data_IF_323262456707
#
_entry.id   IF_323262456707
#
_cell.length_a   1.000
_cell.length_b   1.000
_cell.length_c   1.000
_cell.angle_alpha   90.00
_cell.angle_beta   90.00
_cell.angle_gamma   90.00
#
_symmetry.space_group_name_H-M   'P 1'
#
loop_
_entity.id
_entity.type
_entity.pdbx_description
1 polymer ?
#
# COMPACT_ATOMS: atom_id res chain seq x y z
N UNK A 1 29.49 -3.46 17.05
CA UNK A 1 28.37 -3.47 15.79
C UNK A 1 27.31 -2.79 16.59
N UNK A 2 26.75 -2.00 15.88
CA UNK A 2 25.06 -1.85 16.50
C UNK A 2 24.42 -2.74 16.19
N UNK A 3 23.27 -3.17 17.14
CA UNK A 3 22.46 -4.38 17.21
C UNK A 3 21.59 -4.00 16.13
N UNK A 4 21.43 -2.80 15.41
CA UNK A 4 20.54 -2.03 14.19
C UNK A 4 21.25 -2.34 12.85
N UNK A 5 22.91 -2.65 12.95
CA UNK A 5 23.47 -3.13 11.77
C UNK A 5 23.37 -4.59 11.50
N UNK A 6 22.93 -5.34 12.36
CA UNK A 6 23.43 -6.54 12.67
C UNK A 6 22.02 -6.57 11.91
N UNK A 7 20.60 -6.56 12.53
CA UNK A 7 19.12 -6.93 11.93
C UNK A 7 19.16 -6.51 10.34
N UNK A 8 19.50 -5.29 10.12
CA UNK A 8 19.76 -4.83 8.61
C UNK A 8 20.60 -5.25 7.73
N UNK A 9 21.68 -6.15 8.08
CA UNK A 9 22.53 -7.57 7.14
C UNK A 9 21.54 -8.84 7.47
N UNK A 10 20.73 -9.15 8.09
CA UNK A 10 20.18 -10.05 8.46
C UNK A 10 19.06 -10.30 7.61
N UNK A 11 18.31 -9.38 7.61
CA UNK A 11 16.86 -9.27 6.70
C UNK A 11 16.92 -8.73 5.41
N UNK A 12 17.82 -8.03 5.38
CA UNK A 12 19.25 -7.97 3.46
C UNK A 12 19.23 -9.61 2.95
N UNK A 13 19.49 -10.15 3.79
CA UNK A 13 20.04 -11.48 3.19
C UNK A 13 19.11 -13.19 3.21
N UNK A 14 17.97 -12.44 4.09
CA UNK A 14 16.48 -12.74 4.05
C UNK A 14 15.48 -12.69 2.54
N UNK A 15 15.73 -11.38 2.56
CA UNK A 15 15.14 -11.02 1.24
C UNK A 15 15.65 -11.60 0.42
N UNK A 16 16.88 -11.34 -0.35
CA UNK A 16 17.66 -11.95 -1.11
C UNK A 16 17.31 -13.59 -1.93
N UNK A 17 17.62 -14.35 -0.42
CA UNK A 17 17.02 -15.51 -0.24
C UNK A 17 16.15 -15.84 -0.97
N UNK A 18 14.78 -15.33 0.04
CA UNK A 18 13.65 -15.09 -0.81
C UNK A 18 13.09 -15.18 -1.89
N UNK A 19 13.86 -14.16 -2.56
CA UNK A 19 13.82 -14.01 -4.23
C UNK A 19 14.65 -15.00 -4.89
N UNK A 20 15.88 -15.35 -4.82
CA UNK A 20 15.80 -16.07 -5.25
C UNK A 20 15.01 -17.98 -5.28
N UNK A 21 14.76 -18.18 -4.05
CA UNK A 21 13.62 -19.44 -3.23
C UNK A 21 12.53 -19.28 -4.07
N UNK A 22 12.12 -18.06 -4.83
CA UNK A 22 10.67 -18.52 -4.77
C UNK A 22 10.72 -17.89 -6.61
N UNK A 23 11.56 -17.76 -7.09
CA UNK A 23 12.55 -17.52 -8.10
C UNK A 23 12.69 -19.11 -9.17
N UNK A 24 13.02 -20.00 -8.15
CA UNK A 24 13.27 -21.26 -8.33
C UNK A 24 12.21 -22.53 -8.40
N UNK A 25 10.85 -21.82 -7.37
CA UNK A 25 9.53 -22.38 -7.19
C UNK A 25 8.57 -21.85 -8.28
N UNK A 26 8.67 -20.89 -8.80
CA UNK A 26 8.21 -20.60 -10.11
C UNK A 26 8.33 -21.42 -11.62
N UNK A 27 9.71 -21.14 -11.52
CA UNK A 27 10.39 -22.20 -12.51
C UNK A 27 10.02 -23.30 -12.31
N UNK A 28 10.13 -23.99 -11.08
CA UNK A 28 9.96 -25.77 -11.06
C UNK A 28 8.73 -25.83 -11.23
N UNK A 29 7.49 -24.89 -10.63
CA UNK A 29 6.08 -24.89 -11.24
C UNK A 29 6.06 -24.64 -12.60
N UNK A 30 6.30 -23.78 -13.49
CA UNK A 30 6.01 -23.74 -14.65
C UNK A 30 6.65 -24.95 -15.70
N UNK A 31 8.00 -25.65 -15.14
CA UNK A 31 8.51 -26.79 -16.29
C UNK A 31 6.95 -27.71 -15.86
N UNK A 32 6.83 -28.12 -14.60
CA UNK A 32 5.85 -29.40 -14.30
C UNK A 32 4.79 -28.86 -14.85
N UNK A 33 3.93 -27.81 -15.21
CA UNK A 33 3.09 -27.22 -16.05
C UNK A 33 3.05 -28.02 -17.34
N UNK A 34 4.06 -27.42 -17.91
CA UNK A 34 4.67 -27.75 -19.00
C UNK A 34 4.38 -29.51 -19.18
N UNK A 35 4.96 -29.91 -18.60
CA UNK A 35 5.40 -31.55 -18.72
C UNK A 35 3.84 -31.95 -18.25
N UNK A 36 2.95 -31.54 -17.75
CA UNK A 36 1.19 -31.95 -17.58
C UNK A 36 0.39 -31.65 -18.31
N UNK A 37 1.04 -30.87 -19.23
CA UNK A 37 0.32 -30.17 -20.52
C UNK A 37 0.14 -31.24 -21.86
N UNK A 38 1.48 -32.04 -21.69
CA UNK A 38 1.62 -33.23 -22.24
C UNK A 38 0.89 -33.65 -22.23
N UNK A 39 0.12 -34.61 -21.15
CA UNK A 39 -0.47 -35.44 -20.57
C UNK A 39 -2.18 -35.43 -20.22
N UNK A 40 -2.30 -33.82 -20.06
CA UNK A 40 -3.34 -33.83 -19.60
C UNK A 40 -4.27 -32.84 -20.49
N UNK A 41 -5.36 -32.42 -20.92
CA UNK A 41 -6.43 -31.69 -21.30
C UNK A 41 -7.31 -30.59 -20.31
N UNK A 42 -6.67 -30.88 -19.12
CA UNK A 42 -7.83 -30.15 -18.05
C UNK A 42 -7.22 -28.62 -17.76
N UNK A 43 -6.41 -27.88 -18.11
CA UNK A 43 -6.24 -26.52 -18.08
C UNK A 43 -5.77 -26.19 -19.17
N UNK A 44 -6.62 -24.82 -19.74
CA UNK A 44 -6.29 -24.21 -20.63
C UNK A 44 -5.83 -23.52 -20.55
N UNK A 45 -4.73 -22.97 -21.02
CA UNK A 45 -3.37 -22.12 -20.24
C UNK A 45 -4.17 -20.60 -20.81
N UNK A 46 -4.60 -20.76 -22.02
CA UNK A 46 -5.20 -19.22 -22.75
C UNK A 46 -5.77 -18.73 -21.41
N UNK A 47 -7.15 -19.36 -21.04
CA UNK A 47 -8.28 -18.73 -20.74
C UNK A 47 -7.69 -18.38 -19.14
N UNK A 48 -6.81 -18.70 -18.60
CA UNK A 48 -6.10 -18.27 -17.08
C UNK A 48 -5.47 -17.18 -17.50
N UNK A 49 -4.42 -17.57 -18.26
CA UNK A 49 -3.05 -16.46 -18.48
C UNK A 49 -3.80 -15.14 -18.80
N UNK A 50 -4.06 -15.27 -20.16
CA UNK A 50 -4.41 -14.29 -20.77
C UNK A 50 -5.51 -13.09 -19.81
N UNK A 51 -6.22 -13.48 -19.38
CA UNK A 51 -7.17 -12.67 -18.16
C UNK A 51 -6.00 -11.78 -17.38
N UNK A 52 -5.27 -12.84 -16.65
CA UNK A 52 -4.37 -12.02 -15.42
C UNK A 52 -3.49 -11.11 -15.96
N UNK A 53 -2.84 -11.52 -16.98
CA UNK A 53 -2.12 -10.52 -17.75
C UNK A 53 -2.06 -10.13 -17.93
N UNK A 54 -3.74 -9.25 -18.99
CA UNK A 54 -3.99 -8.34 -19.42
C UNK A 54 -4.58 -7.52 -18.41
N UNK A 55 -4.89 -7.80 -17.32
CA UNK A 55 -5.36 -7.15 -16.17
C UNK A 55 -4.28 -6.37 -15.17
N UNK A 56 -2.87 -7.45 -15.24
CA UNK A 56 -2.00 -6.83 -14.93
C UNK A 56 -0.92 -5.49 -15.51
N UNK A 57 -1.33 -5.75 -17.26
CA UNK A 57 -0.59 -4.62 -17.85
C UNK A 57 -1.71 -3.42 -17.56
N UNK A 58 -3.18 -3.89 -17.80
CA UNK A 58 -4.12 -2.65 -17.66
C UNK A 58 -3.18 -2.09 -16.43
N UNK A 59 -3.20 -2.67 -14.88
CA UNK A 59 -2.87 -2.47 -13.38
C UNK A 59 -1.99 -1.31 -13.93
N UNK A 60 -0.66 -1.52 -14.90
CA UNK A 60 0.62 -0.33 -14.75
C UNK A 60 -0.39 0.72 -15.59
N UNK A 61 -0.88 0.70 -16.98
CA UNK A 61 -1.58 1.76 -17.14
C UNK A 61 -2.32 2.08 -16.36
N UNK A 62 -2.84 1.81 -15.94
CA UNK A 62 -3.93 2.19 -14.62
C UNK A 62 -3.08 3.41 -13.55
N UNK A 63 -2.20 2.58 -13.45
CA UNK A 63 -1.04 3.20 -12.29
C UNK A 63 -0.37 4.58 -13.00
N UNK A 64 -0.23 4.87 -13.63
CA UNK A 64 0.77 5.82 -14.48
C UNK A 64 -0.60 6.70 -14.85
N UNK A 65 -1.51 6.97 -14.92
CA UNK A 65 -2.78 7.11 -15.90
C UNK A 65 -3.54 8.60 -13.59
N UNK A 66 -3.36 7.29 -12.28
CA UNK A 66 -3.76 7.74 -11.38
C UNK A 66 -2.64 8.64 -10.78
N UNK A 67 -1.68 8.21 -11.22
CA UNK A 67 -0.59 9.02 -11.26
C UNK A 67 -0.31 10.73 -11.53
N UNK A 68 -0.65 10.55 -13.09
CA UNK A 68 -0.76 11.74 -13.78
C UNK A 68 -1.88 12.38 -13.48
N UNK A 69 -3.28 12.41 -12.86
CA UNK A 69 -4.36 13.12 -12.24
C UNK A 69 -4.24 13.43 -11.05
N UNK A 70 -3.64 12.24 -10.18
CA UNK A 70 -2.77 12.97 -9.01
C UNK A 70 -2.11 14.40 -9.26
N UNK A 71 -1.25 14.53 -9.82
CA UNK A 71 -0.30 15.54 -10.41
C UNK A 71 -0.93 16.41 -11.10
N UNK A 72 -1.47 16.56 -11.36
CA UNK A 72 -2.49 17.41 -12.22
C UNK A 72 -3.59 18.23 -11.45
N UNK A 73 -4.45 17.32 -10.73
CA UNK A 73 -5.60 17.94 -9.37
C UNK A 73 -5.44 16.87 -8.43
N UNK A 74 -4.86 17.26 -7.52
CA UNK A 74 -4.66 16.23 -6.15
C UNK A 74 -6.07 15.94 -5.52
N UNK A 75 -6.76 16.99 -5.54
CA UNK A 75 -7.91 17.21 -4.31
C UNK A 75 -9.05 16.32 -5.30
N UNK A 76 -9.13 16.73 -7.11
CA UNK A 76 -10.17 16.17 -7.48
C UNK A 76 -10.27 14.65 -7.68
N UNK A 77 -9.02 14.34 -7.44
CA UNK A 77 -8.80 12.97 -7.80
C UNK A 77 -8.67 12.09 -6.45
N UNK A 78 -8.32 12.78 -5.23
CA UNK A 78 -9.08 12.56 -3.79
C UNK A 78 -10.18 11.95 -3.90
N UNK A 79 -11.02 13.41 -4.43
CA UNK A 79 -12.86 13.27 -4.21
C UNK A 79 -13.00 11.63 -5.02
N UNK A 80 -12.45 11.95 -6.22
CA UNK A 80 -13.08 10.66 -7.39
C UNK A 80 -12.50 8.95 -6.81
N UNK A 81 -11.10 9.22 -6.15
CA UNK A 81 -10.40 8.26 -5.31
C UNK A 81 -12.18 7.36 -4.18
N UNK A 82 -12.15 8.00 -3.36
CA UNK A 82 -13.29 7.64 -2.30
C UNK A 82 -14.37 7.68 -3.08
N UNK A 83 -14.79 7.75 -3.83
CA UNK A 83 -16.42 7.53 -4.32
C UNK A 83 -16.31 6.66 -5.11
N UNK A 84 -15.23 6.46 -6.36
CA UNK A 84 -15.03 5.43 -7.18
C UNK A 84 -14.58 3.96 -6.21
N UNK A 85 -14.04 4.12 -5.52
CA UNK A 85 -13.50 2.68 -4.42
C UNK A 85 -14.52 1.93 -4.05
N UNK A 86 -15.84 2.24 -2.91
CA UNK A 86 -17.07 1.86 -2.97
C UNK A 86 -17.93 1.33 -3.78
N UNK A 87 -18.01 2.14 -5.08
CA UNK A 87 -18.83 1.81 -6.31
C UNK A 87 -18.48 0.28 -6.50
N UNK A 88 -16.89 0.72 -7.39
CA UNK A 88 -16.05 -0.50 -7.59
C UNK A 88 -16.44 -1.73 -7.03
N UNK A 89 -15.96 -1.72 -5.57
CA UNK A 89 -15.75 -2.97 -4.79
C UNK A 89 -17.34 -3.34 -4.71
N UNK A 90 -18.18 -2.98 -4.97
CA UNK A 90 -19.67 -2.95 -5.09
C UNK A 90 -20.23 -4.09 -5.99
N UNK A 91 -19.48 -3.29 -7.12
CA UNK A 91 -19.63 -4.14 -8.50
C UNK A 91 -18.93 -5.74 -8.33
N UNK A 92 -17.53 -5.55 -7.72
CA UNK A 92 -16.67 -7.07 -7.87
C UNK A 92 -17.82 -7.92 -7.12
N UNK A 93 -18.27 -7.14 -5.53
CA UNK A 93 -19.41 -8.28 -4.84
C UNK A 93 -20.54 -8.80 -5.49
N UNK A 94 -20.99 -8.10 -6.75
CA UNK A 94 -22.09 -8.70 -7.75
C UNK A 94 -20.97 -9.83 -8.39
N UNK A 95 -20.26 -9.40 -9.14
CA UNK A 95 -20.18 -10.00 -9.88
C UNK A 95 -19.15 -11.54 -9.17
N UNK A 96 -19.07 -11.59 -8.18
CA UNK A 96 -18.71 -12.97 -7.27
C UNK A 96 -19.24 -13.46 -6.87
N UNK A 97 -20.87 -12.97 -6.57
CA UNK A 97 -22.31 -13.52 -6.24
C UNK A 97 -22.62 -14.10 -7.73
N UNK A 98 -22.34 -13.36 -8.68
CA UNK A 98 -22.72 -14.06 -10.46
C UNK A 98 -21.76 -15.59 -10.49
N UNK A 99 -20.52 -15.33 -9.91
CA UNK A 99 -19.58 -16.79 -10.23
C UNK A 99 -20.66 -17.60 -9.28
N UNK A 100 -21.04 -18.00 -8.10
CA UNK A 100 -22.07 -18.50 -7.62
C UNK A 100 -21.11 -19.72 -6.65
N UNK A 101 -19.99 -19.65 -6.57
CA UNK A 101 -18.83 -20.50 -5.68
C UNK A 101 -18.91 -20.53 -4.13
N UNK A 102 -18.68 -21.30 -3.31
CA UNK A 102 -18.76 -21.15 -1.80
C UNK A 102 -17.61 -19.94 -1.69
N UNK A 103 -16.30 -20.38 -2.21
CA UNK A 103 -15.36 -19.24 -2.17
C UNK A 103 -15.72 -17.91 -2.74
N UNK A 104 -16.53 -17.26 -3.89
CA UNK A 104 -16.82 -16.29 -4.35
C UNK A 104 -17.67 -15.78 -3.45
N UNK A 105 -18.87 -16.38 -2.85
CA UNK A 105 -19.94 -16.03 -1.87
C UNK A 105 -19.30 -15.36 -0.67
N UNK A 106 -17.90 -15.98 -0.02
CA UNK A 106 -17.59 -15.37 1.21
C UNK A 106 -16.70 -14.34 0.61
N UNK A 107 -16.14 -14.25 -0.24
CA UNK A 107 -15.46 -12.98 -1.13
C UNK A 107 -16.44 -11.73 -1.10
N UNK A 108 -17.51 -12.26 -1.56
CA UNK A 108 -18.45 -11.45 -1.88
C UNK A 108 -19.05 -10.35 -0.98
N UNK A 109 -19.11 -11.36 0.09
CA UNK A 109 -19.88 -10.69 1.79
C UNK A 109 -18.74 -9.52 2.22
N UNK A 110 -17.66 -10.12 2.12
CA UNK A 110 -16.28 -9.54 2.17
C UNK A 110 -16.53 -7.87 1.51
N UNK A 111 -16.41 -8.06 0.21
CA UNK A 111 -16.64 -6.94 -0.41
C UNK A 111 -17.67 -6.21 -0.65
N UNK A 112 -19.02 -6.46 -0.27
CA UNK A 112 -19.92 -6.10 0.26
C UNK A 112 -19.78 -5.01 1.38
N UNK A 113 -19.12 -5.50 2.55
CA UNK A 113 -19.10 -5.07 3.52
C UNK A 113 -17.74 -3.75 3.54
N UNK A 114 -17.13 -4.26 3.08
CA UNK A 114 -15.90 -3.03 2.74
C UNK A 114 -16.67 -2.03 1.40
N UNK A 115 -17.32 -2.11 0.79
CA UNK A 115 -17.96 -1.01 0.18
C UNK A 115 -18.58 -0.29 0.84
N UNK A 116 -19.54 -0.73 1.85
CA UNK A 116 -20.35 -0.45 2.90
C UNK A 116 -19.48 0.86 3.93
N UNK A 117 -18.54 -0.06 4.60
CA UNK A 117 -17.25 0.32 4.97
C UNK A 117 -16.79 1.59 4.77
N UNK A 118 -16.24 2.02 3.53
CA UNK A 118 -15.63 2.78 2.66
C UNK A 118 -16.89 3.90 2.48
N UNK A 119 -17.79 3.79 2.12
CA UNK A 119 -19.04 4.85 1.63
C UNK A 119 -19.60 5.65 3.15
N UNK A 120 -19.72 4.22 4.22
CA UNK A 120 -19.52 5.31 5.39
C UNK A 120 -18.09 6.37 5.89
N UNK A 121 -16.93 5.92 5.43
CA UNK A 121 -15.96 6.08 5.60
C UNK A 121 -15.70 7.46 5.09
N UNK A 122 -16.01 7.71 3.24
CA UNK A 122 -16.62 9.00 3.27
C UNK A 122 -17.44 10.12 3.71
N UNK A 123 -18.28 9.88 4.23
CA UNK A 123 -19.36 10.48 4.47
C UNK A 123 -18.93 10.93 6.11
N UNK A 124 -17.65 10.37 6.87
CA UNK A 124 -17.29 11.00 7.80
C UNK A 124 -16.10 11.62 7.38
N UNK A 125 -15.21 11.45 6.31
CA UNK A 125 -14.04 12.24 5.92
C UNK A 125 -14.79 13.69 5.68
N UNK A 126 -16.08 13.64 4.71
CA UNK A 126 -16.22 14.92 3.60
C UNK A 126 -15.51 16.46 4.33
N UNK A 127 -15.63 17.28 5.25
CA UNK A 127 -15.34 17.80 5.85
C UNK A 127 -13.94 18.36 5.82
N UNK A 128 -12.67 17.07 5.82
CA UNK A 128 -11.82 17.14 6.01
C UNK A 128 -10.91 17.42 4.77
N UNK A 129 -11.66 16.98 3.43
CA UNK A 129 -11.01 16.24 2.41
C UNK A 129 -10.55 17.76 1.73
N UNK A 130 -10.92 19.23 1.87
CA UNK A 130 -10.61 19.84 1.36
C UNK A 130 -9.08 20.89 2.10
N UNK A 131 -8.90 20.19 2.97
CA UNK A 131 -7.14 20.63 3.88
C UNK A 131 -6.54 19.39 3.33
N UNK A 132 -6.90 18.26 3.58
CA UNK A 132 -5.92 17.52 3.09
C UNK A 132 -5.12 17.23 1.42
N UNK A 133 -6.48 17.97 0.47
CA UNK A 133 -5.98 17.93 -0.74
C UNK A 133 -5.25 19.27 -0.65
N UNK A 134 -5.08 20.40 0.21
CA UNK A 134 -4.15 21.27 -0.10
C UNK A 134 -3.18 21.00 0.47
N UNK A 135 -3.02 20.40 1.40
CA UNK A 135 -1.46 19.77 1.93
C UNK A 135 -0.76 19.18 1.35
N UNK A 136 -1.83 17.99 0.00
CA UNK A 136 -1.18 17.37 -0.80
C UNK A 136 -0.81 17.83 -1.75
N UNK A 137 -1.33 19.15 -2.52
CA UNK A 137 -1.32 20.04 -3.39
C UNK A 137 0.32 20.64 -3.34
N UNK A 138 0.43 20.99 -1.87
CA UNK A 138 1.49 21.49 -1.62
C UNK A 138 2.84 20.56 -1.39
N UNK A 139 2.87 19.57 -0.95
CA UNK A 139 3.57 17.91 -0.96
C UNK A 139 3.85 17.90 -2.15
N UNK A 140 3.29 18.11 -3.27
CA UNK A 140 3.24 17.81 -4.70
C UNK A 140 3.93 18.68 -5.40
N UNK A 141 3.89 19.99 -4.86
CA UNK A 141 4.06 21.04 -6.11
C UNK A 141 5.35 21.49 -6.32
N UNK A 142 6.37 20.47 -5.72
CA UNK A 142 7.50 20.74 -6.25
C UNK A 142 7.92 19.80 -7.38
N UNK A 143 8.40 20.33 -8.36
CA UNK A 143 8.78 19.18 -9.45
C UNK A 143 9.05 17.97 -9.25
N UNK A 144 8.73 17.02 -10.29
CA UNK A 144 9.02 15.49 -10.20
C UNK A 144 9.85 14.42 -11.09
N UNK A 145 10.19 15.56 -12.18
CA UNK A 145 11.15 14.45 -13.08
C UNK A 145 12.37 13.23 -12.84
N UNK A 146 12.49 13.26 -11.82
CA UNK A 146 13.16 12.56 -10.72
C UNK A 146 12.25 11.35 -10.09
N UNK A 147 11.21 11.43 -9.43
CA UNK A 147 10.76 11.00 -9.09
C UNK A 147 9.38 10.22 -9.53
N UNK A 148 8.94 10.53 -10.59
CA UNK A 148 7.96 10.24 -11.81
C UNK A 148 9.16 8.83 -12.39
N UNK A 149 10.37 9.17 -12.85
CA UNK A 149 11.17 8.12 -12.93
C UNK A 149 11.69 7.20 -12.21
N UNK A 150 12.02 7.29 -10.98
CA UNK A 150 11.80 6.22 -9.86
C UNK A 150 10.49 5.57 -9.67
N UNK A 151 9.24 6.06 -9.65
CA UNK A 151 7.99 5.78 -10.03
C UNK A 151 7.80 4.79 -10.90
N UNK A 152 8.46 5.21 -11.98
CA UNK A 152 8.11 4.30 -13.54
C UNK A 152 9.21 3.06 -13.25
N UNK A 153 10.49 2.87 -12.79
CA UNK A 153 10.78 1.96 -12.92
C UNK A 153 10.24 0.96 -11.54
N UNK A 154 9.45 1.53 -10.85
CA UNK A 154 9.16 0.53 -9.56
C UNK A 154 7.70 0.10 -9.74
N UNK A 155 6.65 0.74 -11.40
CA UNK A 155 6.14 0.15 -11.72
C UNK A 155 6.46 -1.08 -12.44
N UNK A 156 7.17 -0.52 -13.18
CA UNK A 156 7.86 -1.90 -14.39
C UNK A 156 8.20 -3.01 -13.67
N UNK A 157 9.38 -2.72 -12.06
CA UNK A 157 9.62 -3.90 -11.66
C UNK A 157 8.26 -4.78 -11.33
N UNK A 158 7.54 -4.18 -10.31
CA UNK A 158 6.17 -4.22 -9.56
C UNK A 158 5.44 -5.29 -10.99
N UNK A 159 5.27 -4.68 -12.09
CA UNK A 159 4.92 -5.45 -13.02
C UNK A 159 5.53 -6.79 -13.66
N UNK A 160 6.86 -6.85 -13.96
CA UNK A 160 7.32 -7.62 -14.09
C UNK A 160 7.67 -8.85 -13.16
N UNK A 161 7.46 -8.28 -12.12
CA UNK A 161 7.46 -9.35 -10.57
C UNK A 161 6.40 -10.15 -10.43
N UNK A 162 4.60 -9.26 -10.80
CA UNK A 162 3.83 -9.87 -10.30
C UNK A 162 3.45 -10.75 -11.59
N UNK A 163 3.88 -10.72 -13.03
CA UNK A 163 3.91 -11.59 -14.46
C UNK A 163 4.62 -12.85 -14.02
N UNK A 164 5.52 -12.83 -13.36
CA UNK A 164 6.76 -13.93 -13.13
C UNK A 164 5.78 -14.34 -11.93
N UNK A 165 5.45 -14.14 -11.02
CA UNK A 165 4.64 -14.82 -9.98
C UNK A 165 3.18 -15.46 -10.40
N UNK A 166 2.41 -14.52 -11.14
CA UNK A 166 1.41 -15.35 -11.81
C UNK A 166 1.47 -16.50 -12.84
N UNK A 167 2.55 -16.71 -13.75
CA UNK A 167 2.95 -17.50 -14.02
C UNK A 167 3.17 -19.02 -13.57
N UNK A 168 3.76 -18.94 -11.86
CA UNK A 168 4.22 -19.85 -11.07
C UNK A 168 2.64 -20.27 -10.63
N UNK A 169 2.12 -19.50 -10.19
CA UNK A 169 0.86 -19.11 -9.79
C UNK A 169 -0.26 -20.41 -10.98
N UNK A 170 -0.29 -20.07 -12.15
CA UNK A 170 -0.89 -20.82 -13.14
C UNK A 170 -0.40 -22.46 -13.20
N UNK A 171 1.03 -22.50 -13.15
CA UNK A 171 1.07 -23.64 -13.36
C UNK A 171 1.23 -24.54 -12.22
N UNK A 172 0.91 -24.21 -10.59
CA UNK A 172 0.20 -24.99 -9.73
C UNK A 172 -0.53 -25.18 -9.90
N UNK A 173 -1.86 -24.21 -10.28
CA UNK A 173 -3.02 -24.96 -10.82
C UNK A 173 -3.32 -25.77 -11.47
N UNK A 174 -2.79 -25.90 -12.99
CA UNK A 174 -2.80 -26.83 -13.59
C UNK A 174 -2.68 -28.25 -13.14
N UNK A 175 -1.68 -28.57 -12.36
CA UNK A 175 -0.95 -29.89 -11.63
C UNK A 175 -1.74 -30.64 -10.55
N UNK A 176 -3.19 -29.78 -9.59
CA UNK A 176 -3.92 -29.44 -8.58
C UNK A 176 -3.57 -31.12 -8.26
N UNK A 177 -2.03 -31.18 -7.31
CA UNK A 177 -1.48 -31.52 -6.19
C UNK A 177 -1.81 -31.22 -4.57
N UNK A 178 -1.88 -32.23 -3.30
CA UNK A 178 -2.06 -31.57 -2.14
C UNK A 178 -0.67 -30.26 -1.47
N UNK A 179 0.28 -29.90 -2.34
CA UNK A 179 0.58 -28.98 -1.95
C UNK A 179 0.59 -27.55 -3.23
N UNK A 180 -0.05 -27.79 -3.88
CA UNK A 180 -0.31 -26.57 -4.31
C UNK A 180 -1.02 -25.02 -3.52
N UNK A 181 -1.83 -25.46 -2.87
CA UNK A 181 -2.24 -24.71 -1.55
C UNK A 181 -1.44 -23.97 -1.19
N UNK A 182 0.00 -24.13 -0.84
CA UNK A 182 0.90 -23.82 -0.13
C UNK A 182 2.09 -23.12 -0.79
N UNK A 183 2.14 -23.63 -2.03
CA UNK A 183 2.94 -23.22 -2.89
C UNK A 183 2.14 -21.93 -3.45
N UNK A 184 0.96 -21.71 -3.67
CA UNK A 184 0.52 -20.48 -4.08
C UNK A 184 0.23 -19.64 -3.14
N UNK A 185 -0.04 -19.77 -1.93
CA UNK A 185 -0.15 -19.44 -0.43
C UNK A 185 1.56 -18.87 -0.22
N UNK A 186 2.31 -19.54 -0.09
CA UNK A 186 3.93 -18.96 -0.55
C UNK A 186 3.89 -17.78 -1.72
N UNK A 187 3.73 -18.13 -2.92
CA UNK A 187 3.59 -16.81 -3.89
C UNK A 187 2.56 -16.19 -3.47
N UNK A 188 1.56 -15.75 -3.10
CA UNK A 188 0.94 -14.75 -2.65
C UNK A 188 1.80 -13.68 -1.89
N UNK A 189 1.82 -14.22 -0.75
CA UNK A 189 2.90 -13.73 0.62
C UNK A 189 4.01 -13.04 -0.24
N UNK A 190 5.04 -13.69 -1.00
CA UNK A 190 6.10 -13.44 -1.97
C UNK A 190 5.85 -12.05 -2.70
N UNK A 191 4.75 -12.06 -3.26
CA UNK A 191 3.87 -10.98 -4.01
C UNK A 191 3.61 -9.96 -2.77
N UNK A 192 2.76 -10.40 -2.28
CA UNK A 192 2.62 -8.76 -0.91
C UNK A 192 3.66 -7.87 -0.60
N UNK A 193 4.74 -8.88 0.21
CA UNK A 193 6.17 -8.94 0.77
C UNK A 193 6.66 -7.90 0.23
N UNK A 194 6.89 -8.64 -1.04
CA UNK A 194 8.45 -7.71 -1.99
C UNK A 194 7.53 -6.05 -2.77
N UNK A 195 6.04 -6.44 -3.13
CA UNK A 195 5.14 -5.04 -3.12
C UNK A 195 5.63 -4.39 -2.39
N UNK A 196 5.23 -4.11 -0.93
CA UNK A 196 5.51 -3.72 0.20
C UNK A 196 6.96 -2.98 -0.04
N UNK A 197 8.12 -4.27 -0.03
CA UNK A 197 9.28 -3.34 -0.07
C UNK A 197 9.53 -2.20 -1.26
N UNK A 198 9.01 -2.59 -2.38
CA UNK A 198 9.23 -1.49 -3.67
C UNK A 198 8.97 -0.54 -2.89
N UNK A 199 7.04 -0.55 -2.73
CA UNK A 199 6.63 1.13 -2.27
C UNK A 199 7.46 1.57 -1.16
N UNK A 200 7.90 1.14 -0.08
CA UNK A 200 8.43 1.67 0.91
C UNK A 200 10.00 1.50 0.50
N UNK A 201 11.03 1.08 -0.45
CA UNK A 201 11.82 1.46 -0.68
C UNK A 201 11.70 2.75 -2.04
N UNK A 202 10.80 3.28 -2.08
CA UNK A 202 10.26 4.58 -3.06
C UNK A 202 9.92 5.38 -2.18
N UNK A 203 9.16 4.75 -1.09
CA UNK A 203 9.02 5.65 0.21
C UNK A 203 10.13 6.43 0.78
N UNK A 204 11.15 5.84 0.92
CA UNK A 204 12.58 6.07 2.08
C UNK A 204 13.24 7.54 0.90
N UNK A 205 13.46 6.53 -0.28
CA UNK A 205 14.17 7.29 -1.16
C UNK A 205 13.29 8.66 -1.63
N UNK A 206 12.33 9.32 -1.88
CA UNK A 206 11.77 10.26 -2.40
C UNK A 206 11.56 11.16 -1.22
N UNK A 207 11.13 10.33 0.27
CA UNK A 207 11.09 11.03 1.38
C UNK A 207 12.32 11.78 1.44
N UNK A 208 13.53 10.90 1.23
CA UNK A 208 14.89 12.26 1.65
C UNK A 208 15.43 13.01 0.65
N UNK A 209 14.89 12.84 -0.84
CA UNK A 209 15.27 13.74 -1.56
C UNK A 209 14.40 15.26 -1.23
N UNK A 210 13.03 14.86 -0.90
CA UNK A 210 12.07 15.96 -0.48
C UNK A 210 12.80 16.69 0.72
N UNK A 211 12.54 15.82 2.09
CA UNK A 211 13.19 16.85 3.06
C UNK A 211 14.32 17.77 2.33
N UNK A 212 15.29 17.02 1.80
CA UNK A 212 16.83 17.79 1.88
C UNK A 212 16.50 19.21 1.01
N UNK A 213 15.64 18.84 0.02
CA UNK A 213 15.16 19.57 -0.42
C UNK A 213 14.03 21.11 0.15
N UNK A 214 13.59 20.94 0.98
CA UNK A 214 12.20 21.33 1.78
C UNK A 214 13.30 22.20 2.63
N UNK A 215 14.24 21.36 3.48
CA UNK A 215 14.87 21.82 5.03
C UNK A 215 16.03 22.48 4.13
N UNK A 216 16.93 22.07 3.49
CA UNK A 216 18.03 22.80 3.10
C UNK A 216 18.40 23.40 2.12
N UNK A 217 17.82 23.30 0.95
CA UNK A 217 17.25 23.91 -0.65
C UNK A 217 18.34 23.10 -1.63
N UNK A 218 18.64 21.74 -1.11
CA UNK A 218 19.43 20.91 -2.14
C UNK A 218 19.19 19.94 -2.71
N UNK A 219 19.30 19.88 -3.89
CA UNK A 219 18.99 19.21 -5.07
C UNK A 219 20.32 17.89 -5.07
N UNK A 220 19.32 17.11 -4.52
CA UNK A 220 20.38 15.85 -4.76
C UNK A 220 19.93 14.21 -5.95
N UNK A 221 21.00 14.29 -6.34
CA UNK A 221 20.86 13.28 -7.27
C UNK A 221 19.85 11.91 -6.61
N UNK A 222 18.69 11.57 -7.55
CA UNK A 222 17.89 10.41 -7.34
C UNK A 222 18.56 9.13 -7.61
N UNK A 223 19.17 8.85 -8.31
CA UNK A 223 19.97 7.77 -8.36
C UNK A 223 20.91 7.58 -7.60
N UNK A 224 21.61 8.30 -7.02
CA UNK A 224 22.45 8.39 -5.59
C UNK A 224 21.55 8.57 -4.43
N UNK A 225 20.63 8.84 -4.34
CA UNK A 225 19.66 8.39 -3.01
C UNK A 225 19.16 7.16 -2.75
N UNK A 226 18.43 6.86 -4.44
CA UNK A 226 18.17 5.44 -4.51
C UNK A 226 19.04 4.02 -4.05
N UNK A 227 20.43 4.24 -4.78
CA UNK A 227 21.60 3.26 -4.85
C UNK A 227 22.26 3.24 -3.27
N UNK A 228 21.99 4.76 -2.90
CA UNK A 228 22.25 4.40 -1.25
C UNK A 228 21.24 3.83 -0.50
N UNK A 229 19.88 4.25 -0.58
CA UNK A 229 18.98 3.36 0.18
C UNK A 229 18.88 2.40 0.19
N UNK A 230 18.72 1.78 -1.15
CA UNK A 230 19.29 0.54 -1.30
C UNK A 230 20.53 -0.66 -1.12
N UNK A 231 21.65 0.21 -0.63
CA UNK A 231 22.80 -0.39 -0.10
C UNK A 231 22.68 -0.52 1.30
N UNK A 232 21.95 0.97 2.23
CA UNK A 232 21.91 1.05 3.34
C UNK A 232 21.23 0.60 3.92
N UNK A 233 19.84 0.75 3.49
CA UNK A 233 18.73 0.74 4.26
C UNK A 233 17.45 -0.57 3.55
N UNK A 234 17.89 -1.76 3.26
CA UNK A 234 16.77 -2.05 2.47
C UNK A 234 16.44 -3.19 3.78
N UNK A 235 17.55 -4.14 4.00
CA UNK A 235 17.06 -4.45 5.35
C UNK A 235 15.94 -4.16 6.14
N UNK A 236 15.94 -2.74 6.51
CA UNK A 236 16.03 -2.10 7.97
C UNK A 236 14.13 -1.85 6.82
N UNK A 237 14.03 -2.07 5.41
CA UNK A 237 12.91 -1.63 5.34
C UNK A 237 12.08 -2.80 4.60
N UNK A 238 12.51 -3.65 4.91
CA UNK A 238 12.24 -5.13 4.35
C UNK A 238 11.04 -5.30 6.03
N UNK A 239 11.69 -5.14 7.26
CA UNK A 239 11.29 -5.26 8.31
C UNK A 239 10.32 -4.50 8.58
N UNK A 240 10.54 -2.64 8.38
CA UNK A 240 9.06 -2.18 7.77
C UNK A 240 8.37 -2.34 7.35
N UNK A 241 8.28 -3.42 6.35
CA UNK A 241 7.49 -3.96 5.06
C UNK A 241 6.53 -4.89 5.69
N UNK A 242 6.81 -5.57 7.13
CA UNK A 242 6.17 -6.76 7.55
C UNK A 242 5.25 -5.75 8.56
N UNK A 243 6.19 -5.05 9.83
CA UNK A 243 5.70 -4.01 11.07
C UNK A 243 5.10 -3.07 10.25
N UNK A 244 5.39 -2.44 10.20
CA UNK A 244 4.20 -0.94 9.33
C UNK A 244 2.59 -1.42 9.24
N UNK A 245 2.68 -2.44 8.06
CA UNK A 245 1.36 -2.91 7.90
C UNK A 245 0.73 -3.14 9.13
N UNK A 246 1.00 -4.20 9.93
CA UNK A 246 0.60 -4.99 10.59
C UNK A 246 0.31 -3.84 12.06
N UNK A 247 0.79 -2.83 12.34
CA UNK A 247 0.45 -1.86 13.43
C UNK A 247 -0.77 -1.16 12.98
N UNK A 248 -0.29 -0.54 11.13
CA UNK A 248 -1.86 -0.07 11.12
C UNK A 248 -3.53 -0.61 11.24
N UNK A 249 -3.31 -2.13 10.55
CA UNK A 249 -4.30 -2.89 10.93
C UNK A 249 -5.06 -2.88 12.49
N UNK A 250 -3.87 -2.50 13.36
CA UNK A 250 -4.30 -2.80 15.02
C UNK A 250 -4.45 -1.50 14.93
N UNK A 251 -4.08 -0.66 14.22
CA UNK A 251 -4.62 0.93 14.82
C UNK A 251 -6.13 1.11 14.43
N UNK A 252 -6.09 0.48 13.24
CA UNK A 252 -7.64 1.05 12.35
C UNK A 252 -8.71 0.07 12.90
N UNK A 253 -8.11 -1.39 13.70
CA UNK A 253 -9.46 -1.99 14.32
C UNK A 253 -9.66 -0.77 15.27
N UNK A 254 -8.18 -0.66 16.18
CA UNK A 254 -8.80 0.09 17.55
C UNK A 254 -9.81 1.43 17.66
N UNK A 255 -8.99 2.05 16.28
CA UNK A 255 -10.64 2.93 15.78
C UNK A 255 -11.63 2.96 15.57
N UNK A 256 -11.92 1.78 15.06
CA UNK A 256 -13.17 1.00 14.37
C UNK A 256 -13.97 0.67 15.47
N UNK A 257 -13.30 0.16 16.77
CA UNK A 257 -14.00 -0.22 17.52
C UNK A 257 -14.60 0.53 19.06
N UNK A 258 -13.63 1.79 18.97
CA UNK A 258 -13.77 3.12 19.83
C UNK A 258 -15.05 4.00 18.85
N UNK A 259 -15.28 3.85 18.52
CA UNK A 259 -16.12 4.35 17.60
C UNK A 259 -17.92 3.70 17.79
N UNK A 260 -17.46 2.18 17.93
CA UNK A 260 -18.92 1.28 17.95
C UNK A 260 -19.34 1.61 19.79
N UNK A 261 -17.62 1.73 20.95
CA UNK A 261 -18.14 1.16 22.26
C UNK A 261 -18.53 1.98 22.64
N UNK A 262 -18.96 3.58 22.36
CA UNK A 262 -19.43 4.64 22.58
C UNK A 262 -20.51 4.39 23.46
N UNK A 263 -21.36 4.20 23.00
CA UNK A 263 -22.69 3.99 23.54
C UNK A 263 -23.33 2.45 24.09
N UNK A 264 -22.06 1.68 24.34
CA UNK A 264 -22.00 -0.08 25.12
C UNK A 264 -21.61 0.58 26.43
N UNK A 265 -21.57 -0.98 26.96
CA UNK A 265 -21.43 -0.95 28.91
C UNK A 265 -20.20 -0.84 29.28
N UNK A 266 -20.21 -0.21 30.67
CA UNK A 266 -18.83 0.07 31.27
C UNK A 266 -17.83 -1.00 31.00
N UNK A 267 -17.70 -2.05 31.16
CA UNK A 267 -16.74 -3.60 30.83
C UNK A 267 -16.44 -3.34 29.14
N UNK A 268 -17.25 -3.23 27.96
CA UNK A 268 -16.27 -2.92 27.11
C UNK A 268 -15.58 -1.76 26.78
N UNK A 269 -16.11 -0.40 27.52
CA UNK A 269 -15.75 0.83 27.80
C UNK A 269 -13.98 0.55 28.24
N UNK A 270 -13.98 -0.36 29.25
CA UNK A 270 -12.87 -0.61 29.24
C UNK A 270 -11.50 -1.52 28.90
N UNK A 271 -11.92 -2.51 28.16
CA UNK A 271 -11.28 -3.27 26.95
C UNK A 271 -11.01 -2.42 26.15
N UNK A 272 -11.64 -1.51 25.08
CA UNK A 272 -11.72 -1.05 24.26
C UNK A 272 -10.84 0.42 24.53
N UNK A 273 -10.47 0.72 26.02
CA UNK A 273 -9.43 1.74 26.33
C UNK A 273 -8.32 1.20 26.33
N UNK A 274 -8.02 -0.20 26.88
CA UNK A 274 -6.91 -1.18 26.75
C UNK A 274 -5.93 -1.23 25.39
N UNK A 275 -6.94 -1.65 24.76
CA UNK A 275 -6.27 -1.58 23.34
C UNK A 275 -6.57 -0.77 22.69
N UNK A 276 -7.10 0.24 22.80
CA UNK A 276 -6.81 1.70 22.06
C UNK A 276 -5.66 2.19 22.37
N UNK A 277 -5.01 1.81 23.92
CA UNK A 277 -4.29 2.21 24.88
C UNK A 277 -2.73 1.06 23.65
N UNK A 278 -2.78 0.08 23.73
CA UNK A 278 -1.95 -0.89 23.06
C UNK A 278 -1.66 -0.19 21.90
N UNK A 279 -2.62 -0.02 21.09
CA UNK A 279 -2.69 0.30 19.59
C UNK A 279 -1.69 1.91 19.43
N UNK A 280 -1.73 2.84 20.32
CA UNK A 280 -1.20 4.14 20.84
C UNK A 280 0.14 3.80 20.54
N UNK A 281 0.44 3.57 21.33
CA UNK A 281 1.59 2.70 21.99
C UNK A 281 2.62 2.11 20.75
N UNK A 282 1.91 0.97 20.21
CA UNK A 282 2.52 0.13 18.86
C UNK A 282 3.12 1.27 17.71
N UNK A 283 2.07 2.44 17.74
CA UNK A 283 2.54 3.39 16.72
C UNK A 283 4.04 3.97 16.51
N UNK A 284 3.89 4.19 17.68
CA UNK A 284 5.18 4.68 18.41
C UNK A 284 6.52 3.74 17.74
N UNK A 285 6.40 2.56 17.39
CA UNK A 285 7.42 1.83 17.48
C UNK A 285 7.02 1.21 15.63
N UNK A 286 6.40 1.45 15.26
CA UNK A 286 6.16 1.37 14.02
C UNK A 286 5.16 2.18 12.89
N UNK A 287 5.76 3.30 12.24
CA UNK A 287 4.58 4.42 11.43
C UNK A 287 5.72 4.19 10.13
N UNK A 288 4.70 5.27 9.40
CA UNK A 288 5.40 5.04 8.21
C UNK A 288 5.66 6.33 7.97
N UNK A 289 6.32 7.20 9.12
CA UNK A 289 6.78 8.50 9.13
C UNK A 289 8.49 7.86 9.62
N UNK A 290 8.45 6.99 10.11
CA UNK A 290 9.95 6.59 10.18
C UNK A 290 10.49 6.29 9.25
N UNK A 291 9.74 6.03 7.74
CA UNK A 291 10.78 5.38 7.01
C UNK A 291 11.42 6.99 6.22
N UNK A 292 11.11 8.08 6.42
CA UNK A 292 11.91 9.32 6.03
C UNK A 292 12.78 9.31 7.11
N UNK A 293 12.73 9.33 8.20
CA UNK A 293 14.22 9.42 9.01
C UNK A 293 14.98 7.94 8.62
N UNK A 294 14.66 6.76 7.75
CA UNK A 294 15.24 5.67 7.76
C UNK A 294 15.97 6.49 6.17
N UNK A 295 15.70 7.39 5.76
CA UNK A 295 16.28 8.06 4.57
C UNK A 295 17.38 8.76 4.91
N UNK A 296 17.25 9.36 6.01
CA UNK A 296 17.83 10.80 6.26
C UNK A 296 19.12 9.97 7.20
N UNK A 297 19.16 8.99 8.16
CA UNK A 297 20.15 9.19 9.37
C UNK A 297 20.26 7.17 9.17
N UNK A 298 19.82 6.56 8.31
CA UNK A 298 20.52 5.06 8.15
C UNK A 298 20.09 3.98 9.35
N UNK A 299 18.96 4.54 10.37
CA UNK A 299 18.82 4.04 11.79
C UNK A 299 17.45 2.70 11.06
N UNK A 300 17.64 2.02 12.54
CA UNK A 300 16.36 0.75 12.45
C UNK A 300 15.01 1.55 12.73
N UNK A 301 13.88 0.71 11.63
CA UNK A 301 12.76 1.05 11.54
C UNK A 301 12.12 1.36 13.10
N UNK A 302 12.05 0.91 13.92
CA UNK A 302 12.15 1.08 15.58
C UNK A 302 11.91 2.39 15.94
N UNK A 303 13.57 2.17 15.83
CA UNK A 303 14.13 3.89 16.55
C UNK A 303 13.76 4.90 15.84
N UNK A 304 13.65 5.13 14.12
CA UNK A 304 13.33 5.75 13.30
C UNK A 304 11.95 6.20 13.42
N UNK A 305 10.89 5.55 13.83
CA UNK A 305 9.44 5.56 14.17
C UNK A 305 9.44 6.69 15.57
N UNK A 306 10.09 5.87 16.15
CA UNK A 306 9.96 6.01 17.51
C UNK A 306 10.53 7.89 18.14
N UNK A 307 11.49 7.98 17.34
CA UNK A 307 12.14 9.46 17.34
C UNK A 307 11.14 10.45 16.90
N UNK A 308 10.74 9.92 15.38
CA UNK A 308 9.70 10.91 14.53
C UNK A 308 8.73 11.29 15.42
N UNK A 309 7.85 9.97 16.11
CA UNK A 309 6.74 10.26 17.18
C UNK A 309 7.10 10.89 17.74
N UNK A 310 8.06 11.57 18.86
CA UNK A 310 8.48 11.57 19.96
C UNK A 310 9.14 13.45 19.24
N UNK A 311 9.28 13.48 18.09
CA UNK A 311 8.80 14.72 17.43
C UNK A 311 7.88 15.52 16.92
N UNK A 312 7.09 14.95 16.78
CA UNK A 312 5.44 15.22 16.45
C UNK A 312 5.00 15.55 17.95
N UNK A 313 4.90 14.99 19.13
CA UNK A 313 4.86 15.35 20.02
C UNK A 313 5.30 16.85 20.44
N UNK A 314 6.75 17.10 20.26
CA UNK A 314 6.75 17.90 21.16
C UNK A 314 6.65 19.68 20.48
N UNK A 315 6.36 19.04 19.00
CA UNK A 315 5.91 19.81 17.87
C UNK A 315 4.48 20.19 17.99
N UNK A 316 3.44 19.19 18.68
CA UNK A 316 1.93 19.28 19.05
C UNK A 316 1.20 19.15 17.85
N UNK A 317 1.75 18.58 16.63
CA UNK A 317 1.25 18.22 15.60
C UNK A 317 0.58 16.83 15.63
N UNK A 318 0.41 15.99 16.31
CA UNK A 318 -0.35 15.15 16.66
C UNK A 318 -1.63 14.76 15.88
N UNK A 319 -2.22 15.50 16.41
CA UNK A 319 -3.71 15.78 15.87
C UNK A 319 -4.38 15.93 14.56
N UNK A 320 -3.12 16.51 14.10
CA UNK A 320 -3.05 17.32 12.40
C UNK A 320 -2.68 15.47 11.16
N UNK A 321 -1.29 14.69 12.08
CA UNK A 321 -1.06 13.90 11.75
C UNK A 321 -1.99 12.64 11.77
N UNK A 322 -2.87 12.65 13.19
CA UNK A 322 -4.48 12.07 12.94
C UNK A 322 -5.37 11.96 12.24
N UNK A 323 -5.62 13.15 11.43
CA UNK A 323 -6.45 13.90 10.91
C UNK A 323 -6.11 13.43 9.23
N UNK A 324 -5.04 13.39 8.97
CA UNK A 324 -4.20 13.16 7.40
C UNK A 324 -4.51 11.96 6.57
N UNK A 325 -5.69 12.24 5.48
CA UNK A 325 -6.06 11.53 4.25
C UNK A 325 -5.44 10.25 3.95
N UNK A 326 -3.77 10.95 3.17
CA UNK A 326 -3.30 11.09 2.57
C UNK A 326 -3.03 8.83 2.76
N UNK A 327 -3.03 8.67 3.92
CA UNK A 327 -2.99 6.73 4.12
C UNK A 327 -4.29 6.26 3.33
N UNK A 328 -5.16 6.85 3.57
CA UNK A 328 -6.82 6.45 3.46
C UNK A 328 -6.63 6.54 1.89
N UNK A 329 -6.46 7.93 1.40
CA UNK A 329 -6.46 8.41 -0.32
C UNK A 329 -6.14 6.88 -1.11
N UNK A 330 -4.53 7.16 -0.63
CA UNK A 330 -3.54 5.76 -1.05
C UNK A 330 -4.52 4.30 -1.22
N UNK A 331 -4.78 3.65 -0.19
CA UNK A 331 -5.67 2.50 0.36
C UNK A 331 -6.74 2.73 -0.67
N UNK A 332 -7.72 3.64 -0.76
CA UNK A 332 -8.93 3.34 -1.75
C UNK A 332 -8.47 3.97 -3.33
N UNK A 333 -7.31 4.39 -3.56
CA UNK A 333 -6.91 4.40 -4.99
C UNK A 333 -6.85 2.85 -5.16
N UNK A 334 -5.71 2.46 -4.31
CA UNK A 334 -5.64 1.17 -4.49
C UNK A 334 -6.66 -0.03 -4.69
N UNK A 335 -7.57 0.28 -3.31
CA UNK A 335 -8.97 -0.53 -3.65
C UNK A 335 -9.92 -0.66 -4.71
N UNK A 336 -9.85 1.02 -5.38
CA UNK A 336 -10.41 1.19 -6.97
C UNK A 336 -9.72 0.40 -8.35
N UNK A 337 -8.10 0.24 -7.94
CA UNK A 337 -7.74 -0.07 -9.16
C UNK A 337 -7.62 -2.00 -8.91
N UNK A 338 -7.34 -2.27 -8.30
CA UNK A 338 -7.95 -3.72 -7.35
C UNK A 338 -9.26 -3.88 -8.17
N UNK A 339 -10.43 -3.53 -7.75
CA UNK A 339 -11.35 -3.67 -7.79
C UNK A 339 -11.56 -3.44 -9.71
N UNK A 340 -11.47 -2.45 -10.31
CA UNK A 340 -11.40 -2.50 -12.00
C UNK A 340 -10.37 -3.79 -12.32
N UNK A 341 -9.83 -4.20 -12.04
CA UNK A 341 -8.59 -5.45 -12.31
C UNK A 341 -9.70 -6.47 -12.37
N UNK A 342 -10.55 -6.43 -10.92
CA UNK A 342 -11.03 -7.93 -10.91
C UNK A 342 -12.20 -8.01 -11.33
N UNK A 343 -12.50 -6.48 -11.95
CA UNK A 343 -13.93 -6.71 -13.07
C UNK A 343 -13.31 -7.23 -14.25
N UNK A 344 -12.68 -6.63 -14.50
CA UNK A 344 -11.75 -6.77 -15.78
C UNK A 344 -11.44 -8.17 -16.16
N UNK A 345 -10.44 -8.93 -15.66
CA UNK A 345 -10.57 -10.58 -15.81
C UNK A 345 -11.24 -11.30 -15.21
N UNK A 346 -11.75 -10.60 -13.75
CA UNK A 346 -13.16 -12.13 -13.11
C UNK A 346 -14.17 -11.86 -14.30
N UNK A 347 -14.90 -10.47 -15.18
CA UNK A 347 -16.05 -10.96 -16.26
C UNK A 347 -15.37 -11.52 -17.26
N UNK A 348 -14.19 -11.78 -17.58
CA UNK A 348 -13.73 -12.42 -18.55
C UNK A 348 -13.63 -13.80 -18.05
N UNK A 349 -12.86 -14.14 -17.90
CA UNK A 349 -12.68 -15.38 -16.74
C UNK A 349 -14.44 -16.31 -16.84
N UNK A 350 -15.13 -15.36 -15.82
CA UNK A 350 -16.78 -15.88 -15.93
C UNK A 350 -17.18 -16.29 -17.66
N UNK A 351 -16.99 -15.16 -18.39
CA UNK A 351 -17.71 -15.34 -19.93
C UNK A 351 -16.48 -16.55 -20.71
N UNK A 352 -15.27 -16.95 -20.67
CA UNK A 352 -14.87 -18.08 -20.96
C UNK A 352 -14.93 -19.41 -20.43
N UNK A 353 -14.64 -19.22 -19.01
CA UNK A 353 -14.74 -20.64 -17.99
C UNK A 353 -15.08 -20.31 -16.87
N UNK A 354 -16.34 -20.67 -15.98
CA UNK A 354 -16.39 -19.73 -15.02
C UNK A 354 -15.95 -21.08 -14.11
N UNK A 355 -15.10 -21.82 -14.07
CA UNK A 355 -14.58 -22.71 -13.33
C UNK A 355 -13.09 -21.75 -12.48
N UNK A 356 -12.12 -21.01 -13.29
CA UNK A 356 -11.41 -20.03 -12.81
C UNK A 356 -11.64 -18.94 -12.32
N UNK A 357 -12.86 -18.10 -12.35
CA UNK A 357 -12.73 -16.96 -12.47
C UNK A 357 -12.86 -16.29 -11.09
N UNK A 358 -13.21 -16.96 -10.17
CA UNK A 358 -13.19 -16.51 -8.66
C UNK A 358 -11.34 -16.69 -8.31
N UNK A 359 -10.93 -17.26 -8.80
CA UNK A 359 -9.35 -17.13 -8.26
C UNK A 359 -8.76 -15.83 -9.16
N UNK A 360 -9.40 -15.99 -10.74
CA UNK A 360 -8.83 -14.57 -11.79
C UNK A 360 -9.04 -13.53 -10.84
N UNK A 361 -10.74 -13.21 -10.38
CA UNK A 361 -10.73 -12.34 -9.67
C UNK A 361 -10.08 -11.63 -8.79
N UNK A 362 -9.69 -13.05 -7.66
CA UNK A 362 -8.67 -12.49 -6.85
C UNK A 362 -7.51 -12.06 -7.27
N UNK A 363 -6.75 -12.81 -7.88
CA UNK A 363 -5.29 -12.37 -8.65
C UNK A 363 -5.16 -11.15 -8.88
N UNK A 364 -6.01 -10.70 -10.21
CA UNK A 364 -6.42 -9.76 -10.62
C UNK A 364 -6.35 -8.45 -10.22
N UNK A 365 -7.25 -8.44 -8.56
CA UNK A 365 -7.75 -7.82 -7.84
C UNK A 365 -6.48 -7.29 -7.02
N UNK A 366 -5.64 -8.72 -6.26
CA UNK A 366 -4.12 -8.50 -5.73
C UNK A 366 -3.28 -7.98 -6.98
N UNK A 367 -3.18 -7.99 -7.73
CA UNK A 367 -2.14 -7.45 -8.81
C UNK A 367 -2.52 -6.16 -9.13
N UNK A 368 -4.01 -5.18 -9.19
CA UNK A 368 -4.18 -4.26 -9.59
C UNK A 368 -3.90 -3.50 -8.03
N UNK A 369 -4.83 -3.70 -7.32
CA UNK A 369 -3.83 -2.98 -5.70
C UNK A 369 -2.54 -3.17 -5.65
N UNK A 370 -1.65 -3.46 -6.01
CA UNK A 370 -0.58 -3.40 -5.35
C UNK A 370 0.50 -2.73 -6.00
N UNK A 371 0.06 -2.74 -7.58
CA UNK A 371 0.05 -1.60 -8.84
C UNK A 371 -0.03 -0.34 -8.31
N UNK A 372 -1.50 -0.05 -8.11
CA UNK A 372 -1.69 1.28 -7.47
C UNK A 372 -1.23 1.93 -6.35
N UNK A 373 -1.09 0.70 -5.33
CA UNK A 373 0.25 1.28 -4.23
C UNK A 373 1.12 1.48 -4.30
N UNK A 374 1.85 1.22 -5.31
CA UNK A 374 3.61 1.07 -5.71
C UNK A 374 3.06 2.34 -5.84
N UNK A 375 2.25 2.67 -7.20
CA UNK A 375 2.70 4.23 -8.10
C UNK A 375 2.38 4.92 -7.25
N UNK A 376 1.41 5.16 -5.96
CA UNK A 376 0.85 5.87 -5.00
C UNK A 376 1.97 6.76 -4.21
N UNK A 377 2.99 5.55 -4.31
CA UNK A 377 3.84 5.57 -3.11
C UNK A 377 5.05 7.13 -2.77
N UNK A 378 5.12 7.60 -3.86
CA UNK A 378 5.61 9.12 -3.96
C UNK A 378 5.05 10.03 -3.78
N UNK A 379 3.90 10.10 -4.01
CA UNK A 379 2.51 11.03 -3.28
C UNK A 379 2.76 11.18 -1.77
N UNK A 380 2.67 9.94 -1.02
CA UNK A 380 2.66 9.53 0.48
C UNK A 380 4.25 9.91 0.97
N UNK A 381 5.29 9.74 0.12
CA UNK A 381 6.68 10.27 0.32
C UNK A 381 6.55 11.87 0.55
N UNK A 382 6.34 12.01 -1.02
CA UNK A 382 6.24 13.87 -0.71
C UNK A 382 5.64 14.37 0.73
N UNK A 383 4.19 13.86 1.25
CA UNK A 383 3.51 14.26 2.10
C UNK A 383 4.26 13.95 3.64
N UNK A 384 4.87 12.72 3.57
CA UNK A 384 5.57 12.07 5.01
C UNK A 384 7.17 13.01 4.92
N UNK A 385 7.54 13.93 3.80
CA UNK A 385 8.63 14.55 4.01
C UNK A 385 8.40 15.92 4.18
N UNK A 386 7.46 16.62 3.94
CA UNK A 386 6.50 17.82 4.20
C UNK A 386 6.26 17.73 5.68
N UNK A 387 5.26 16.99 6.37
CA UNK A 387 5.42 17.16 7.68
C UNK A 387 6.28 16.72 8.60
N UNK A 388 7.30 15.86 8.22
CA UNK A 388 8.45 15.98 8.97
C UNK A 388 9.45 17.03 9.41
N UNK A 389 9.68 17.81 8.06
CA UNK A 389 10.37 19.01 7.82
C UNK A 389 9.64 20.06 8.56
N UNK A 390 8.50 20.07 8.36
CA UNK A 390 7.27 21.38 8.83
C UNK A 390 7.61 20.78 10.44
N UNK A 391 7.77 19.57 11.06
CA UNK A 391 7.52 19.30 12.94
C UNK A 391 8.94 19.63 13.01
N UNK A 392 10.01 19.69 12.51
CA UNK A 392 11.78 19.80 12.60
C UNK A 392 12.04 21.26 13.27
N UNK A 393 11.09 22.52 11.78
CA UNK A 393 11.25 23.73 11.56
C UNK A 393 10.13 24.16 11.54
N UNK A 394 9.24 24.23 12.58
CA UNK A 394 7.80 24.96 12.06
C UNK A 394 7.90 26.69 11.98
N UNK A 395 8.55 27.48 11.83
CA UNK A 395 9.00 28.82 11.64
C UNK A 395 10.28 29.24 10.69
N UNK A 396 10.05 27.80 9.79
CA UNK A 396 11.33 27.94 8.32
C UNK A 396 10.32 28.67 7.22
N UNK A 397 10.76 29.84 7.06
CA UNK A 397 9.82 30.87 5.68
C UNK A 397 9.75 29.93 4.61
N UNK A 398 9.81 28.45 4.39
CA UNK A 398 9.73 28.24 3.43
C UNK A 398 8.33 27.48 3.47
N UNK A 399 7.75 27.21 4.68
CA UNK A 399 6.16 27.13 5.26
C UNK A 399 5.37 28.04 4.92
N UNK A 400 4.08 27.94 4.74
CA UNK A 400 3.14 28.95 4.59
C UNK A 400 2.38 28.42 5.92
N UNK A 401 1.05 29.70 6.21
CA UNK A 401 0.00 29.58 6.80
C UNK A 401 -0.83 28.34 7.14
N UNK A 402 -0.57 27.38 6.09
CA UNK A 402 -1.65 26.28 6.15
C UNK A 402 -1.53 25.14 7.00
N UNK A 403 -0.88 24.99 7.60
CA UNK A 403 -0.82 23.97 8.55
C UNK A 403 -1.17 24.28 9.81
N UNK A 404 -0.81 25.93 10.45
CA UNK A 404 -0.76 26.58 11.52
C UNK A 404 -2.95 27.19 11.32
N UNK A 405 -3.46 27.04 10.29
CA UNK A 405 -4.64 27.32 10.03
C UNK A 405 -5.45 26.19 9.93
N UNK A 406 -5.25 24.85 9.69
CA UNK A 406 -5.82 23.91 9.34
C UNK A 406 -5.64 23.16 11.01
N UNK A 407 -4.94 23.53 11.87
CA UNK A 407 -4.51 23.24 13.26
C UNK A 407 -5.30 24.28 14.39
N UNK A 408 -5.74 25.33 13.99
CA UNK A 408 -6.58 25.99 14.39
C UNK A 408 -8.32 25.76 13.95
N UNK A 409 -8.31 25.20 12.90
CA UNK A 409 -9.72 24.54 12.71
C UNK A 409 -10.27 23.31 13.11
N UNK A 410 -8.71 22.30 13.83
CA UNK A 410 -9.35 20.93 14.31
C UNK A 410 -9.33 21.57 15.80
N UNK A 411 -9.21 22.82 16.20
CA UNK A 411 -9.18 23.22 17.25
C UNK A 411 -10.69 23.74 17.88
N UNK A 412 -11.13 24.37 16.65
CA UNK A 412 -12.88 25.30 16.91
C UNK A 412 -13.66 23.95 16.45
N UNK A 413 -13.42 23.01 15.84
CA UNK A 413 -14.48 21.75 15.58
C UNK A 413 -14.67 20.89 16.70
N UNK A 414 -13.78 21.29 18.11
CA UNK A 414 -14.05 20.72 19.43
C UNK A 414 -14.71 21.32 20.06
N UNK A 415 -14.72 22.17 20.41
CA UNK A 415 -15.70 23.82 20.42
C UNK A 415 -17.12 23.46 20.31
#
# INVERSE_FOLDING_TARGET
>A
MTEGNFLNKLFKNIFYLHLVSITILVIVLAIRSILSASHTHHFDTQDWYLPVLVSTAFAAIAGFAWQALTAFNPLRTMKVAFWLSPLLIGLVGFLLVSIGTTGSLVAAAIAVVSAVTQSLYWCWVQPRLEHAGQILLLSIAIPPQIATGVAFLSIITCTLYSSLLFFGIGGATATNTSWDILFIFAILLSLTWTAHIIKNTQQVAISHIKYMQLTYGLEIGTIMAFKNTFKHSIGTICIGSILVPVICVIRGSSRAISMVSKDADEFMFSCTSCYSAIASRLVAYGNRWGFVHIGLHNKGIVQSSKNIWEMFQRAGIEQLINSDLTSSFCFLSGTAGGAACALLGGSWALMSRRNYATEVSIYTFLSGYFMIRVAMSWIQAGVSAYYVAYAENPQNQKFDCTIPKFIEELQRSRV
#
